data_IF_817006391973
#
_entry.id   IF_817006391973
#
_cell.length_a   1.000
_cell.length_b   1.000
_cell.length_c   1.000
_cell.angle_alpha   90.00
_cell.angle_beta   90.00
_cell.angle_gamma   90.00
#
_symmetry.space_group_name_H-M   'P 1'
#
loop_
_entity.id
_entity.type
_entity.pdbx_description
1 polymer ?
#
# COMPACT_ATOMS: atom_id res chain seq x y z
N UNK A 1 13.73 7.62 -13.78
CA UNK A 1 13.32 7.08 -12.58
C UNK A 1 13.15 5.76 -12.02
N UNK A 2 14.00 5.46 -10.46
CA UNK A 2 14.12 4.64 -10.04
C UNK A 2 13.36 3.91 -9.67
N UNK A 3 13.49 2.04 -9.95
CA UNK A 3 12.66 1.14 -9.69
C UNK A 3 12.25 1.19 -8.07
N UNK A 4 11.10 1.08 -7.80
CA UNK A 4 10.76 0.81 -6.52
C UNK A 4 9.37 -0.63 -6.13
N UNK A 5 10.10 -1.05 -5.24
CA UNK A 5 9.61 -2.89 -4.65
C UNK A 5 8.81 -2.58 -4.36
N UNK A 6 7.54 -2.97 -5.03
CA UNK A 6 6.48 -3.30 -4.73
C UNK A 6 5.73 -4.55 -4.52
N UNK A 7 4.33 -4.70 -3.58
CA UNK A 7 4.14 -5.38 -3.27
C UNK A 7 2.31 -5.91 -3.82
N UNK A 8 2.14 -5.81 -4.92
CA UNK A 8 0.52 -5.87 -5.51
C UNK A 8 -0.92 -6.73 -5.10
N UNK A 9 -1.63 -6.53 -4.41
CA UNK A 9 -2.72 -7.37 -3.99
C UNK A 9 -4.23 -7.34 -4.29
N UNK A 10 -4.30 -8.04 -5.12
CA UNK A 10 -5.57 -7.89 -5.97
C UNK A 10 -6.87 -8.29 -4.69
N UNK A 11 -7.70 -7.49 -5.74
CA UNK A 11 -8.89 -7.30 -4.68
C UNK A 11 -9.75 -8.92 -4.79
N UNK A 12 -9.31 -9.63 -5.86
CA UNK A 12 -9.42 -11.74 -5.85
C UNK A 12 -8.57 -12.15 -4.58
N UNK A 13 -7.54 -11.80 -4.12
CA UNK A 13 -6.92 -12.37 -3.30
C UNK A 13 -5.32 -12.70 -3.64
N UNK A 14 -5.18 -11.95 -5.41
CA UNK A 14 -3.82 -12.59 -6.19
C UNK A 14 -2.96 -11.91 -5.50
N UNK A 15 -1.57 -12.21 -5.15
CA UNK A 15 -0.54 -10.93 -4.97
C UNK A 15 0.68 -11.30 -5.58
N UNK A 16 1.38 -9.90 -6.11
CA UNK A 16 2.50 -10.49 -7.39
C UNK A 16 3.32 -8.99 -6.79
N UNK A 17 4.62 -9.38 -6.43
CA UNK A 17 5.89 -8.73 -5.88
C UNK A 17 6.73 -8.69 -7.40
N UNK A 18 7.22 -7.27 -7.26
CA UNK A 18 7.59 -6.68 -7.86
C UNK A 18 8.40 -5.36 -8.49
N UNK A 19 8.88 -4.92 -9.31
CA UNK A 19 9.15 -3.11 -9.19
C UNK A 19 8.46 -2.88 -10.07
N UNK A 20 8.71 -1.25 -9.88
CA UNK A 20 7.92 -0.59 -10.77
C UNK A 20 7.99 0.82 -10.78
N UNK A 21 8.28 1.72 -12.07
CA UNK A 21 8.82 2.99 -12.37
C UNK A 21 7.98 3.61 -12.43
N UNK A 22 6.52 3.54 -13.18
CA UNK A 22 5.71 4.43 -13.79
C UNK A 22 4.32 4.22 -12.61
N UNK A 23 4.21 4.27 -11.09
CA UNK A 23 3.25 4.11 -10.43
C UNK A 23 2.99 5.89 -9.88
N UNK A 24 1.70 6.45 -10.71
CA UNK A 24 1.44 7.49 -10.17
C UNK A 24 0.30 7.07 -9.70
N UNK A 25 -0.36 8.15 -8.51
CA UNK A 25 -1.60 7.88 -7.69
C UNK A 25 -2.87 8.93 -9.22
N UNK A 26 -2.48 9.76 -10.00
CA UNK A 26 -3.43 10.51 -10.76
C UNK A 26 -3.35 8.88 -12.10
N UNK A 27 -2.55 7.81 -11.93
CA UNK A 27 -2.81 7.46 -13.34
C UNK A 27 -3.64 5.99 -13.03
N UNK A 28 -4.55 5.30 -13.98
CA UNK A 28 -5.31 3.94 -13.71
C UNK A 28 -4.56 2.99 -13.74
N UNK A 29 -3.42 2.73 -13.95
CA UNK A 29 -2.58 1.70 -14.41
C UNK A 29 -1.11 1.96 -14.63
N UNK A 30 -0.10 0.74 -14.44
CA UNK A 30 1.30 1.01 -14.49
C UNK A 30 1.90 -0.14 -14.96
N UNK A 31 3.15 -0.83 -14.94
CA UNK A 31 3.80 -1.66 -15.67
C UNK A 31 4.19 -2.00 -14.17
N UNK A 32 4.33 -3.79 -14.05
CA UNK A 32 4.80 -4.43 -12.96
C UNK A 32 6.04 -5.37 -13.95
N UNK A 33 7.34 -5.17 -13.26
CA UNK A 33 7.72 -6.01 -13.39
C UNK A 33 8.35 -6.98 -12.25
N UNK A 34 8.24 -8.54 -12.63
CA UNK A 34 8.16 -9.44 -11.60
C UNK A 34 9.07 -9.98 -11.03
N UNK A 35 9.33 -9.94 -9.50
CA UNK A 35 11.33 -10.13 -9.01
C UNK A 35 11.67 -11.10 -9.11
N UNK A 36 10.66 -12.20 -9.51
CA UNK A 36 11.50 -13.71 -10.10
C UNK A 36 12.29 -13.38 -11.80
N UNK A 37 11.67 -12.28 -12.36
CA UNK A 37 12.28 -12.14 -14.11
C UNK A 37 12.15 -10.49 -14.13
N UNK A 38 12.66 -9.58 -13.55
CA UNK A 38 13.17 -8.39 -13.57
C UNK A 38 13.34 -7.63 -14.94
N UNK A 39 14.04 -8.43 -15.62
CA UNK A 39 14.53 -7.88 -17.03
C UNK A 39 13.36 -8.45 -18.20
N UNK A 40 12.57 -9.00 -17.52
CA UNK A 40 11.55 -9.38 -18.81
C UNK A 40 10.71 -8.71 -18.63
N UNK A 41 9.38 -9.66 -19.56
CA UNK A 41 8.14 -8.87 -19.64
C UNK A 41 7.61 -8.17 -18.72
N UNK A 42 7.04 -6.78 -18.64
CA UNK A 42 5.97 -6.09 -17.99
C UNK A 42 4.66 -6.87 -17.72
N UNK A 43 4.33 -6.46 -16.51
CA UNK A 43 2.58 -6.92 -16.13
C UNK A 43 1.97 -5.68 -16.14
N UNK A 44 1.02 -5.62 -17.12
CA UNK A 44 -0.13 -4.12 -17.50
C UNK A 44 -0.72 -4.06 -16.14
N UNK A 45 -1.21 -3.57 -14.76
CA UNK A 45 -2.01 -3.63 -13.69
C UNK A 45 -2.75 -2.37 -13.73
N UNK A 46 -3.73 -2.85 -13.55
CA UNK A 46 -4.84 -1.62 -13.34
C UNK A 46 -5.25 -1.80 -12.10
N UNK A 47 -5.14 -0.36 -11.65
CA UNK A 47 -5.33 -0.15 -10.45
C UNK A 47 -6.70 -0.32 -9.82
N UNK A 48 -7.82 -0.06 -10.64
CA UNK A 48 -9.08 -0.43 -10.14
C UNK A 48 -9.37 -2.02 -10.25
N UNK A 49 -8.59 -3.04 -10.32
CA UNK A 49 -8.47 -4.28 -9.92
C UNK A 49 -7.84 -4.43 -8.72
N UNK A 50 -7.15 -3.41 -8.21
CA UNK A 50 -6.40 -3.82 -6.48
C UNK A 50 -7.12 -3.51 -5.73
N UNK A 51 -6.54 -4.49 -4.62
CA UNK A 51 -7.36 -4.13 -3.33
C UNK A 51 -6.24 -2.68 -2.41
N UNK A 52 -4.82 -2.99 -2.23
CA UNK A 52 -3.65 -2.06 -2.60
C UNK A 52 -2.38 -2.42 -2.91
N UNK A 53 -1.46 -1.20 -2.99
CA UNK A 53 -0.13 -1.17 -3.50
C UNK A 53 0.96 -1.10 -2.39
N UNK A 54 1.52 -2.03 -2.01
CA UNK A 54 2.35 -1.85 -0.81
C UNK A 54 4.03 -1.36 -1.02
N UNK A 55 4.40 -0.18 -0.78
CA UNK A 55 5.95 0.13 -1.37
C UNK A 55 6.50 -0.85 -0.22
N UNK A 56 7.49 -1.12 -0.74
CA UNK A 56 8.35 -2.10 0.53
C UNK A 56 9.56 -1.87 0.73
N UNK A 57 10.54 -1.96 1.85
CA UNK A 57 12.12 -2.30 1.99
C UNK A 57 12.39 -3.05 0.94
N UNK A 58 11.96 -4.39 1.41
CA UNK A 58 12.76 -5.44 1.12
C UNK A 58 10.98 -6.56 0.77
N UNK A 59 11.22 -7.56 0.08
CA UNK A 59 10.25 -8.55 -0.96
C UNK A 59 9.88 -9.39 0.55
N UNK A 60 10.79 -9.86 1.28
CA UNK A 60 10.96 -10.84 2.25
C UNK A 60 10.66 -10.31 3.76
N UNK A 61 11.10 -9.06 3.68
CA UNK A 61 10.88 -8.21 5.06
C UNK A 61 11.87 -8.91 6.35
N UNK A 62 11.55 -8.79 7.52
CA UNK A 62 12.48 -8.92 8.38
C UNK A 62 11.40 -9.92 9.60
N UNK A 63 11.10 -11.50 9.63
CA UNK A 63 10.31 -12.35 10.08
C UNK A 63 11.06 -11.90 11.80
N UNK A 64 11.98 -12.01 12.51
CA UNK A 64 12.37 -11.27 13.13
C UNK A 64 11.90 -10.11 14.12
N UNK A 65 11.47 -9.00 13.25
CA UNK A 65 11.19 -8.06 14.01
C UNK A 65 9.46 -8.03 14.31
N UNK A 66 9.47 -7.74 15.27
CA UNK A 66 7.78 -7.44 15.35
C UNK A 66 7.46 -5.58 14.88
N UNK A 67 6.54 -6.03 14.11
CA UNK A 67 6.38 -4.49 13.45
C UNK A 67 4.55 -4.53 14.42
N UNK A 68 4.87 -2.87 15.11
CA UNK A 68 4.21 -1.79 15.57
C UNK A 68 2.76 -1.87 14.60
N UNK A 69 1.57 -2.26 15.38
CA UNK A 69 0.56 -2.22 14.54
C UNK A 69 -0.52 -1.21 15.31
N UNK A 70 -0.33 0.20 16.24
CA UNK A 70 -0.78 0.70 16.84
C UNK A 70 0.01 1.75 17.17
N UNK A 71 -1.16 3.24 17.15
CA UNK A 71 -0.29 4.41 17.90
C UNK A 71 -0.06 3.88 19.29
N UNK A 72 0.93 4.72 19.78
CA UNK A 72 1.13 4.72 21.38
C UNK A 72 0.24 6.37 21.78
N UNK A 73 -0.13 6.17 22.70
CA UNK A 73 -1.21 7.38 23.06
C UNK A 73 -0.38 8.99 23.38
N UNK A 74 -0.58 9.56 22.59
CA UNK A 74 -0.02 11.40 22.39
C UNK A 74 1.52 10.94 21.39
N UNK A 75 1.38 10.12 20.76
CA UNK A 75 2.30 10.05 19.28
C UNK A 75 2.04 10.84 18.19
N UNK A 76 2.92 11.95 17.65
CA UNK A 76 2.56 12.64 16.96
C UNK A 76 3.29 12.18 15.53
N UNK A 77 1.99 12.22 14.31
CA UNK A 77 2.22 12.08 12.99
C UNK A 77 2.05 12.76 12.28
N UNK A 78 2.46 13.00 10.80
CA UNK A 78 2.21 13.74 9.84
C UNK A 78 1.11 13.37 9.28
N UNK A 79 0.25 14.75 9.26
CA UNK A 79 -1.38 14.29 8.68
C UNK A 79 -2.68 13.74 9.78
N UNK A 80 -3.38 12.73 9.54
CA UNK A 80 -4.16 12.33 9.92
C UNK A 80 -4.27 10.58 10.51
N UNK A 81 -4.53 10.33 11.74
CA UNK A 81 -4.80 8.77 11.86
C UNK A 81 -5.95 8.75 11.73
N UNK A 82 -5.58 7.31 11.02
CA UNK A 82 -7.15 6.55 10.69
C UNK A 82 -7.06 4.95 10.66
N UNK A 83 -7.99 4.53 10.78
CA UNK A 83 -8.30 3.16 10.78
C UNK A 83 -9.10 2.67 9.32
N UNK A 84 -8.49 2.49 8.96
CA UNK A 84 -8.76 1.60 7.13
C UNK A 84 -9.44 0.34 7.29
N UNK A 85 -10.60 0.19 7.03
CA UNK A 85 -10.91 -1.39 6.75
C UNK A 85 -11.36 -1.42 5.42
N UNK A 86 -10.88 -2.42 4.81
CA UNK A 86 -11.10 -3.30 3.55
C UNK A 86 -12.55 -4.31 3.79
N UNK A 87 -12.67 -4.08 2.37
CA UNK A 87 -13.93 -4.77 2.00
C UNK A 87 -13.57 -6.95 2.62
N UNK A 88 -12.48 -6.89 2.25
CA UNK A 88 -12.15 -8.27 2.79
C UNK A 88 -12.04 -8.83 4.37
N UNK A 89 -12.15 -7.53 5.02
CA UNK A 89 -12.25 -7.76 6.27
C UNK A 89 -11.07 -7.16 7.35
N UNK A 90 -9.88 -6.87 6.47
CA UNK A 90 -8.25 -6.66 6.70
C UNK A 90 -8.88 -5.16 7.69
N UNK A 91 -8.32 -4.87 9.08
CA UNK A 91 -7.97 -3.71 9.28
C UNK A 91 -6.83 -2.83 9.04
N UNK A 92 -6.48 -1.96 8.83
CA UNK A 92 -5.12 -1.53 8.75
C UNK A 92 -4.88 0.00 9.31
N UNK A 93 -4.39 0.78 10.60
CA UNK A 93 -3.94 1.53 11.03
C UNK A 93 -2.91 2.50 10.55
N UNK A 94 -2.83 3.46 10.50
CA UNK A 94 -1.75 4.35 9.59
C UNK A 94 -2.02 5.47 9.87
N UNK A 95 -1.52 6.96 9.44
CA UNK A 95 -1.52 8.20 8.95
C UNK A 95 -1.54 8.39 7.15
N UNK A 96 -2.98 9.49 7.05
CA UNK A 96 -2.54 9.82 5.98
C UNK A 96 -2.46 11.26 5.85
N UNK A 97 -1.96 11.75 4.60
CA UNK A 97 -1.93 13.39 4.54
C UNK A 97 -3.32 14.21 3.57
N UNK A 98 -4.33 12.81 2.74
CA UNK A 98 -5.40 13.52 2.67
C UNK A 98 -6.45 12.12 2.01
N UNK A 99 -7.61 11.98 2.33
CA UNK A 99 -8.01 10.89 1.84
C UNK A 99 -9.33 11.66 1.08
N UNK A 100 -9.89 11.03 0.13
CA UNK A 100 -10.85 11.85 -0.80
C UNK A 100 -11.55 10.53 -1.38
N UNK A 101 -12.87 10.19 -0.79
CA UNK A 101 -13.78 8.42 -1.54
C UNK A 101 -13.49 9.13 -3.44
N UNK A 102 -13.59 10.16 -3.29
CA UNK A 102 -13.98 9.85 -5.10
C UNK A 102 -12.37 9.78 -5.76
N UNK A 103 -11.47 9.93 -5.21
CA UNK A 103 -10.07 9.45 -6.26
C UNK A 103 -9.87 7.99 -5.63
N UNK A 104 -8.99 7.47 -6.93
CA UNK A 104 -9.16 5.99 -6.84
C UNK A 104 -8.16 5.70 -5.92
N UNK A 105 -7.57 6.31 -5.32
CA UNK A 105 -7.16 5.75 -3.97
C UNK A 105 -5.89 6.73 -2.68
N UNK A 106 -5.48 6.43 -1.90
CA UNK A 106 -5.15 7.26 -1.04
C UNK A 106 -3.63 6.53 -0.41
N UNK A 107 -2.25 7.49 0.26
CA UNK A 107 -1.34 7.19 0.77
C UNK A 107 -1.46 6.83 2.09
N UNK A 108 -1.46 5.73 2.96
CA UNK A 108 -1.60 5.47 4.11
C UNK A 108 -0.26 5.06 4.89
N UNK A 109 0.51 5.42 5.63
CA UNK A 109 1.86 5.78 6.40
C UNK A 109 1.63 4.39 7.47
N UNK A 110 2.61 3.54 7.50
CA UNK A 110 2.10 2.77 8.58
C UNK A 110 2.68 3.38 9.97
N UNK A 111 1.93 2.80 11.37
CA UNK A 111 2.34 3.43 12.56
C UNK A 111 3.66 2.83 13.25
N UNK A 112 4.45 1.84 12.57
CA UNK A 112 6.00 2.05 12.98
C UNK A 112 6.70 2.12 11.88
N UNK A 113 7.51 3.22 12.04
CA UNK A 113 8.35 4.20 10.89
C UNK A 113 9.56 2.76 10.37
N UNK A 114 9.81 1.75 11.09
CA UNK A 114 10.58 0.57 10.57
C UNK A 114 10.42 -0.54 10.77
N UNK A 115 8.42 -0.30 9.29
CA UNK A 115 8.03 -1.20 9.21
C UNK A 115 8.67 -1.50 7.77
N UNK A 116 8.73 -2.77 7.37
CA UNK A 116 8.94 -2.90 5.92
C UNK A 116 8.17 -2.53 4.74
N UNK A 117 6.99 -1.90 5.28
CA UNK A 117 5.78 -1.28 4.13
C UNK A 117 6.26 0.32 4.32
N UNK A 118 7.33 1.04 3.32
CA UNK A 118 7.11 2.32 3.55
C UNK A 118 5.93 3.11 3.14
N UNK A 119 5.34 2.82 2.42
CA UNK A 119 4.06 3.21 2.49
C UNK A 119 2.99 2.44 2.29
N UNK A 120 1.60 2.31 1.70
CA UNK A 120 0.60 1.59 1.53
C UNK A 120 -0.20 2.68 0.46
N UNK A 121 -0.64 2.21 -0.82
CA UNK A 121 -1.41 3.06 -1.04
C UNK A 121 -2.67 1.94 -1.54
N UNK A 122 -3.87 2.48 -0.46
CA UNK A 122 -4.49 1.66 -0.19
C UNK A 122 -5.88 2.24 -1.44
N UNK A 123 -6.68 1.63 -2.11
CA UNK A 123 -7.13 1.29 -3.40
C UNK A 123 -8.92 1.82 -3.23
N UNK A 124 -9.52 2.70 -3.36
CA UNK A 124 -10.60 3.13 -2.68
C UNK A 124 -11.94 2.26 -3.22
N UNK A 125 -12.05 1.67 -4.73
CA UNK A 125 -13.08 0.58 -4.47
C UNK A 125 -13.29 -0.78 -3.55
N UNK A 126 -11.77 -1.33 -3.03
CA UNK A 126 -11.34 -1.86 -2.08
C UNK A 126 -11.72 -1.65 -0.33
N UNK A 127 -11.66 -0.44 -0.69
CA UNK A 127 -12.06 0.14 1.28
C UNK A 127 -13.62 0.26 1.48
N UNK A 128 -13.94 -0.60 2.32
CA UNK A 128 -15.50 -0.40 3.06
C UNK A 128 -15.29 0.94 3.76
N UNK A 129 -14.44 1.38 4.54
CA UNK A 129 -14.60 2.03 5.94
C UNK A 129 -13.74 2.83 6.47
N UNK A 130 -13.30 4.36 5.97
CA UNK A 130 -12.15 5.11 6.62
C UNK A 130 -12.66 5.76 8.15
N UNK A 131 -11.68 5.52 9.24
CA UNK A 131 -12.06 6.04 10.68
C UNK A 131 -11.32 6.88 10.64
N UNK A 132 -11.45 8.41 11.69
CA UNK A 132 -10.49 9.27 11.59
C UNK A 132 -10.18 8.75 13.33
N UNK A 133 -9.24 8.44 13.80
CA UNK A 133 -8.68 8.50 15.30
C UNK A 133 -8.80 9.84 15.89
#
# INVERSE_FOLDING_TARGET
MERIKVVVRYSNGRVIKGFTQDFFPNKDRFHLFPADNPSGEPIEVLVSDLKAIFIVRDFVGNPQYTERKKYIEGEKVSGRKVEVTFRDGEVLVGSTLGYDPKRQGFFLFPTDPKSNNIRVYAVSSSVKNVRYL
#
